data_IF_445862147884
#
_entry.id   IF_445862147884
#
_cell.length_a   1.000
_cell.length_b   1.000
_cell.length_c   1.000
_cell.angle_alpha   90.00
_cell.angle_beta   90.00
_cell.angle_gamma   90.00
#
_symmetry.space_group_name_H-M   'P 1'
#
loop_
_entity.id
_entity.type
_entity.pdbx_description
1 polymer ?
#
# COMPACT_ATOMS: atom_id res chain seq x y z
N UNK A 1 1.13 31.77 3.29
CA UNK A 1 1.29 30.67 2.68
C UNK A 1 0.28 31.16 1.06
N UNK A 2 0.34 30.57 0.38
CA UNK A 2 0.21 30.59 -1.40
C UNK A 2 -1.83 29.97 -1.52
N UNK A 3 -2.64 30.35 -1.03
CA UNK A 3 -3.63 30.19 -1.39
C UNK A 3 -4.45 29.87 -2.73
N UNK A 4 -3.71 29.98 -3.56
CA UNK A 4 -3.61 30.14 -5.02
C UNK A 4 -3.52 28.44 -5.66
N UNK A 5 -2.44 27.40 -4.64
CA UNK A 5 -2.75 26.36 -4.80
C UNK A 5 -4.17 25.24 -5.32
N UNK A 6 -4.89 25.95 -4.47
CA UNK A 6 -5.98 25.16 -4.10
C UNK A 6 -7.64 25.16 -4.73
N UNK A 7 -7.59 25.72 -5.94
CA UNK A 7 -8.76 26.27 -6.81
C UNK A 7 -9.22 24.97 -7.13
N UNK A 8 -10.27 24.85 -7.03
CA UNK A 8 -10.95 23.47 -7.01
C UNK A 8 -11.06 23.44 -8.48
N UNK A 9 -10.71 21.83 -9.35
CA UNK A 9 -10.81 21.82 -10.82
C UNK A 9 -11.30 22.65 -11.45
N UNK A 10 -13.05 22.28 -11.10
CA UNK A 10 -14.09 23.04 -11.80
C UNK A 10 -14.39 24.57 -12.08
N UNK A 11 -13.09 25.27 -11.47
CA UNK A 11 -13.29 26.80 -11.12
C UNK A 11 -12.16 27.08 -12.81
N UNK A 12 -11.26 26.43 -13.00
CA UNK A 12 -10.24 26.48 -14.15
C UNK A 12 -10.97 26.25 -15.31
N UNK A 13 -10.03 27.42 -16.24
CA UNK A 13 -10.79 27.53 -17.56
C UNK A 13 -10.18 26.27 -18.12
N UNK A 14 -9.50 25.70 -17.71
CA UNK A 14 -9.23 24.19 -18.79
C UNK A 14 -9.99 23.12 -18.59
N UNK A 15 -10.43 22.82 -17.08
CA UNK A 15 -11.88 22.57 -17.06
C UNK A 15 -12.88 22.13 -17.87
N UNK A 16 -13.58 23.91 -18.13
CA UNK A 16 -14.35 24.35 -18.76
C UNK A 16 -14.54 23.82 -19.93
N UNK A 17 -13.23 24.34 -20.42
CA UNK A 17 -12.81 23.96 -22.04
C UNK A 17 -13.29 22.15 -21.89
N UNK A 18 -12.57 21.76 -21.48
CA UNK A 18 -13.04 20.02 -21.29
C UNK A 18 -14.22 20.17 -21.51
N UNK A 19 -15.09 20.30 -20.30
CA UNK A 19 -16.51 19.85 -20.62
C UNK A 19 -17.16 20.70 -21.37
N UNK A 20 -17.06 21.63 -22.55
CA UNK A 20 -17.42 22.00 -23.36
C UNK A 20 -17.04 20.78 -24.47
N UNK A 21 -15.84 20.38 -24.43
CA UNK A 21 -15.65 19.51 -25.48
C UNK A 21 -15.90 17.89 -25.43
N UNK A 22 -16.34 17.64 -24.14
CA UNK A 22 -17.12 16.61 -23.96
C UNK A 22 -18.36 16.65 -24.01
N UNK A 23 -18.77 17.59 -24.74
CA UNK A 23 -20.50 17.71 -24.98
C UNK A 23 -20.55 17.46 -26.15
N UNK A 24 -19.26 17.35 -27.23
CA UNK A 24 -19.40 17.35 -28.73
C UNK A 24 -19.56 15.70 -29.04
N UNK A 25 -20.37 15.82 -30.12
CA UNK A 25 -20.45 14.02 -30.14
C UNK A 25 -19.18 13.70 -30.07
N UNK A 26 -19.05 12.18 -29.38
CA UNK A 26 -18.10 11.31 -29.52
C UNK A 26 -17.43 10.58 -30.73
N UNK A 27 -16.23 10.88 -31.16
CA UNK A 27 -15.58 10.48 -32.49
C UNK A 27 -14.98 8.57 -31.74
N UNK A 28 -15.80 8.11 -32.78
CA UNK A 28 -15.53 6.08 -32.22
C UNK A 28 -14.04 5.99 -32.62
N UNK A 29 -13.39 5.73 -31.51
CA UNK A 29 -12.13 5.24 -31.40
C UNK A 29 -11.70 4.63 -32.98
N UNK A 30 -12.25 3.40 -33.66
CA UNK A 30 -12.25 3.13 -34.91
C UNK A 30 -11.69 3.97 -35.75
N UNK A 31 -12.32 5.33 -35.87
CA UNK A 31 -12.03 6.23 -36.58
C UNK A 31 -11.01 7.35 -36.47
N UNK A 32 -10.51 7.32 -34.93
CA UNK A 32 -9.21 7.46 -34.36
C UNK A 32 -8.04 6.96 -35.01
N UNK A 33 -7.92 5.49 -34.93
CA UNK A 33 -7.01 4.75 -35.09
C UNK A 33 -6.40 4.73 -36.22
N UNK A 34 -7.07 5.00 -36.92
CA UNK A 34 -6.25 4.99 -38.67
C UNK A 34 -5.98 6.20 -38.77
N UNK A 35 -6.03 7.37 -38.02
CA UNK A 35 -5.47 8.61 -38.13
C UNK A 35 -3.98 8.73 -38.01
N UNK A 36 -3.00 9.38 -39.45
CA UNK A 36 -1.30 9.44 -39.30
C UNK A 36 -0.81 9.65 -38.06
N UNK A 37 0.24 8.94 -37.46
CA UNK A 37 1.14 9.59 -36.57
C UNK A 37 0.11 9.53 -35.45
N UNK A 38 -0.88 9.03 -35.57
CA UNK A 38 -1.60 8.51 -33.71
C UNK A 38 -0.86 7.81 -33.10
N UNK A 39 -0.62 6.53 -33.56
CA UNK A 39 0.10 5.41 -32.57
C UNK A 39 1.66 6.04 -31.93
N UNK A 40 2.17 6.86 -32.95
CA UNK A 40 3.34 7.80 -31.99
C UNK A 40 3.45 8.96 -31.44
N UNK A 41 2.38 9.56 -31.72
CA UNK A 41 2.16 10.84 -31.25
C UNK A 41 1.68 10.42 -29.36
N UNK A 42 0.87 9.36 -29.84
CA UNK A 42 0.43 9.23 -28.27
C UNK A 42 1.32 8.04 -27.27
N UNK A 43 2.73 7.58 -27.73
CA UNK A 43 3.14 6.94 -27.07
C UNK A 43 4.62 7.92 -26.17
N UNK A 44 4.65 7.11 -24.87
CA UNK A 44 5.24 7.39 -23.95
C UNK A 44 6.54 6.92 -23.61
N UNK A 45 7.59 7.00 -23.08
CA UNK A 45 8.92 6.74 -22.04
C UNK A 45 8.85 7.21 -21.25
N UNK A 46 8.92 6.78 -20.15
CA UNK A 46 9.48 7.26 -18.72
C UNK A 46 10.22 6.26 -17.69
N UNK A 47 11.22 6.19 -17.12
CA UNK A 47 11.63 5.36 -16.05
C UNK A 47 11.76 3.80 -16.04
N UNK A 48 11.97 3.75 -17.44
CA UNK A 48 11.59 1.83 -17.81
C UNK A 48 9.96 1.66 -18.17
N UNK A 49 9.47 2.70 -17.82
CA UNK A 49 7.55 2.49 -18.34
C UNK A 49 7.51 2.78 -19.59
N UNK A 50 6.18 2.21 -20.49
CA UNK A 50 5.71 2.53 -21.30
C UNK A 50 4.56 2.80 -21.62
N UNK A 51 4.01 4.26 -21.96
CA UNK A 51 2.75 4.28 -21.94
C UNK A 51 2.17 4.76 -23.65
N UNK A 52 1.32 3.67 -23.92
CA UNK A 52 0.24 4.17 -24.88
C UNK A 52 -0.85 4.53 -24.83
N UNK A 53 -1.13 5.92 -25.15
CA UNK A 53 -2.39 6.16 -24.73
C UNK A 53 -3.09 6.44 -26.38
N UNK A 54 -2.88 5.52 -27.76
CA UNK A 54 -3.15 5.51 -28.52
C UNK A 54 -4.90 4.74 -28.80
N UNK A 55 -4.98 4.59 -27.87
CA UNK A 55 -6.77 3.42 -27.91
C UNK A 55 -7.45 4.62 -26.88
N UNK A 56 -7.09 5.55 -26.13
CA UNK A 56 -7.93 6.50 -25.44
C UNK A 56 -8.46 7.19 -26.77
N UNK A 57 -9.96 8.10 -26.51
CA UNK A 57 -10.52 8.80 -27.41
C UNK A 57 -10.40 10.23 -26.74
N UNK A 58 -9.09 10.42 -27.10
CA UNK A 58 -8.72 11.76 -26.84
C UNK A 58 -8.13 12.38 -28.88
N UNK A 59 -7.81 13.69 -29.18
CA UNK A 59 -7.76 13.86 -29.94
C UNK A 59 -6.86 15.38 -29.35
N UNK A 60 -6.37 15.76 -30.57
CA UNK A 60 -5.36 17.46 -30.36
C UNK A 60 -5.89 17.99 -29.33
N UNK A 61 -6.59 18.81 -30.00
CA UNK A 61 -7.57 19.63 -28.60
C UNK A 61 -7.92 19.04 -27.08
N UNK A 62 -8.19 17.78 -27.17
CA UNK A 62 -8.34 17.41 -25.69
C UNK A 62 -6.69 17.29 -24.91
N UNK A 63 -6.22 16.79 -25.33
CA UNK A 63 -4.75 16.68 -25.27
C UNK A 63 -4.31 17.84 -24.90
N UNK A 64 -4.33 18.79 -25.48
CA UNK A 64 -4.35 20.43 -25.12
C UNK A 64 -5.11 20.90 -24.08
N UNK A 65 -6.27 20.95 -23.51
CA UNK A 65 -6.65 21.16 -22.61
C UNK A 65 -6.32 20.28 -21.46
N UNK A 66 -6.01 18.95 -21.80
CA UNK A 66 -5.40 18.21 -20.41
C UNK A 66 -4.34 18.53 -20.14
N UNK A 67 -3.45 19.38 -20.67
CA UNK A 67 -2.00 20.00 -20.46
C UNK A 67 -2.63 21.11 -19.50
N UNK A 68 -2.87 21.88 -20.41
CA UNK A 68 -3.67 22.92 -19.66
C UNK A 68 -3.97 23.27 -18.52
N UNK A 69 -5.12 21.71 -18.30
CA UNK A 69 -5.00 21.74 -17.13
C UNK A 69 -4.21 21.64 -15.75
N UNK A 70 -3.59 20.24 -16.32
CA UNK A 70 -2.34 19.96 -15.36
C UNK A 70 -1.39 21.13 -14.91
N UNK A 71 -0.99 22.39 -15.71
CA UNK A 71 -0.71 23.52 -16.06
C UNK A 71 -1.04 24.91 -14.58
N UNK A 72 -2.50 24.71 -15.33
CA UNK A 72 -3.32 25.63 -13.74
C UNK A 72 -3.79 24.67 -13.02
N UNK A 73 -3.54 23.63 -12.57
CA UNK A 73 -3.68 22.58 -11.37
C UNK A 73 -2.20 22.57 -10.61
N UNK A 74 -0.97 23.28 -11.67
CA UNK A 74 0.21 23.41 -10.69
C UNK A 74 0.75 21.89 -10.11
N UNK A 75 0.53 21.35 -11.14
CA UNK A 75 0.92 19.48 -10.72
C UNK A 75 2.49 19.25 -10.18
N UNK A 76 3.37 19.86 -11.14
CA UNK A 76 4.93 19.87 -11.21
C UNK A 76 5.01 20.39 -9.59
N UNK A 77 4.67 21.73 -9.48
CA UNK A 77 5.05 22.37 -8.08
C UNK A 77 4.28 22.03 -6.95
N UNK A 78 3.20 20.89 -7.19
CA UNK A 78 2.81 19.90 -6.19
C UNK A 78 3.77 18.89 -5.93
N UNK A 79 4.10 18.54 -7.08
CA UNK A 79 5.50 17.18 -7.08
C UNK A 79 6.11 17.35 -6.30
N UNK A 80 6.71 18.44 -6.68
CA UNK A 80 8.14 19.34 -6.15
C UNK A 80 7.91 19.43 -4.50
N UNK A 81 6.88 19.82 -4.27
CA UNK A 81 6.27 20.44 -2.76
C UNK A 81 6.07 18.67 -2.32
N UNK A 82 5.84 17.50 -2.72
CA UNK A 82 5.67 16.59 -1.93
C UNK A 82 7.11 15.81 -1.66
N UNK A 83 7.59 16.14 -2.88
CA UNK A 83 9.62 15.29 -2.89
C UNK A 83 10.00 16.41 -1.53
N UNK A 84 9.58 17.67 -1.24
CA UNK A 84 10.07 17.97 -0.32
C UNK A 84 9.55 18.05 0.68
N UNK A 85 8.08 17.38 1.37
CA UNK A 85 7.66 16.41 2.64
C UNK A 85 6.55 17.97 3.34
N UNK A 86 6.13 18.97 1.93
CA UNK A 86 5.57 20.08 2.42
C UNK A 86 3.87 19.00 3.20
N UNK A 87 3.21 19.99 3.80
CA UNK A 87 2.10 19.34 4.26
C UNK A 87 1.02 19.68 3.05
N UNK A 88 1.30 18.94 1.62
CA UNK A 88 0.14 18.75 0.81
C UNK A 88 -1.31 18.49 0.94
N UNK A 89 -1.53 17.08 1.86
CA UNK A 89 -2.38 16.70 2.29
C UNK A 89 -3.22 17.64 3.34
N UNK A 90 -4.15 18.61 2.91
CA UNK A 90 -4.82 19.36 3.54
C UNK A 90 -5.60 18.76 4.27
N UNK A 91 -6.32 17.96 4.10
CA UNK A 91 -7.79 17.50 4.48
C UNK A 91 -7.20 16.26 5.95
N UNK A 92 -6.02 15.67 6.15
CA UNK A 92 -5.37 15.26 7.55
C UNK A 92 -4.49 15.87 7.82
N UNK A 93 -4.05 17.11 7.27
CA UNK A 93 -2.83 18.16 7.47
C UNK A 93 -1.22 17.47 7.65
N UNK A 94 -1.41 16.74 6.77
CA UNK A 94 0.11 15.91 6.54
C UNK A 94 1.05 16.14 5.38
N UNK A 95 2.53 15.50 5.19
CA UNK A 95 3.05 15.82 3.96
C UNK A 95 2.81 14.23 3.25
N UNK A 96 2.81 13.64 1.98
CA UNK A 96 2.18 12.85 1.08
C UNK A 96 3.99 12.44 1.04
N UNK A 97 4.33 11.15 1.68
CA UNK A 97 6.24 11.46 1.48
C UNK A 97 6.16 9.70 1.03
N UNK A 98 5.10 8.95 0.30
CA UNK A 98 5.91 7.25 -0.05
C UNK A 98 6.66 7.36 -0.45
N UNK A 99 7.40 8.44 -1.62
CA UNK A 99 8.32 8.63 -2.08
C UNK A 99 9.63 8.26 -1.55
N UNK A 100 9.91 8.35 0.01
CA UNK A 100 10.81 8.44 0.77
C UNK A 100 10.87 7.03 1.01
N UNK A 101 9.85 6.04 0.64
CA UNK A 101 10.08 4.36 1.19
C UNK A 101 10.71 3.94 0.25
N UNK A 102 10.89 4.51 -1.13
CA UNK A 102 11.63 3.51 -2.29
C UNK A 102 13.29 4.76 -2.60
N UNK A 103 13.44 5.71 -1.88
CA UNK A 103 14.35 6.43 -1.86
C UNK A 103 16.03 5.69 -1.21
N UNK A 104 16.72 4.77 -2.44
CA UNK A 104 17.62 4.14 -2.18
C UNK A 104 18.69 5.71 -1.77
N UNK A 105 19.65 5.71 -0.37
CA UNK A 105 20.80 6.43 -0.14
C UNK A 105 21.43 7.38 -0.72
N UNK A 106 20.38 8.26 -1.17
CA UNK A 106 20.78 9.68 -1.55
C UNK A 106 21.61 10.57 -0.47
N UNK A 107 22.78 11.10 -1.26
CA UNK A 107 23.67 12.02 -0.08
C UNK A 107 22.53 12.66 0.89
N UNK A 108 21.85 13.58 0.23
CA UNK A 108 20.52 14.70 0.59
C UNK A 108 19.48 14.13 -0.27
N UNK A 109 18.63 13.42 1.09
CA UNK A 109 16.97 13.62 0.43
C UNK A 109 16.53 14.91 0.57
N UNK A 110 15.72 15.49 -0.36
CA UNK A 110 15.26 16.08 -0.16
C UNK A 110 14.04 16.50 0.91
N UNK A 111 13.49 15.14 1.55
CA UNK A 111 12.55 15.11 2.71
C UNK A 111 13.68 14.64 3.82
N UNK A 112 14.37 14.97 3.99
CA UNK A 112 15.57 15.26 5.17
C UNK A 112 16.47 13.84 5.24
N UNK A 113 17.68 13.59 6.44
CA UNK A 113 18.26 12.19 6.16
C UNK A 113 17.82 11.46 7.75
N UNK A 114 17.12 12.32 8.65
CA UNK A 114 16.38 11.85 9.44
C UNK A 114 15.05 10.73 8.97
N UNK A 115 14.06 11.10 8.37
CA UNK A 115 13.06 9.64 7.58
C UNK A 115 14.27 9.20 7.31
N UNK A 116 15.25 9.09 6.13
CA UNK A 116 15.16 8.56 5.34
C UNK A 116 15.74 7.43 6.49
N UNK A 117 16.60 7.73 7.49
CA UNK A 117 17.37 6.59 8.12
C UNK A 117 16.50 5.90 9.28
N UNK A 118 15.27 6.41 9.42
CA UNK A 118 14.00 6.11 10.45
C UNK A 118 13.37 4.57 8.71
N UNK A 119 13.73 5.10 7.78
CA UNK A 119 13.04 4.12 6.33
C UNK A 119 13.84 2.76 6.76
N UNK A 120 15.39 3.58 6.84
CA UNK A 120 16.44 2.46 6.40
C UNK A 120 16.46 1.33 7.75
N UNK A 121 16.37 1.61 8.85
CA UNK A 121 16.06 1.38 10.07
C UNK A 121 14.62 0.15 9.93
N UNK A 122 13.93 0.50 9.76
CA UNK A 122 12.71 -0.14 9.58
C UNK A 122 12.19 -1.47 8.89
N UNK A 123 12.86 -1.09 7.17
CA UNK A 123 13.24 -2.22 6.42
C UNK A 123 14.21 -3.14 6.85
N UNK A 124 15.22 -2.68 7.75
CA UNK A 124 15.96 -3.59 8.71
C UNK A 124 15.41 -4.55 9.49
N UNK A 125 14.57 -3.91 10.07
CA UNK A 125 13.84 -4.73 11.02
C UNK A 125 12.99 -5.90 10.59
N UNK A 126 11.87 -5.54 9.21
CA UNK A 126 10.92 -6.16 9.14
C UNK A 126 11.50 -7.24 7.98
N UNK A 127 12.78 -7.07 7.07
CA UNK A 127 13.39 -7.75 6.40
C UNK A 127 13.51 -8.85 7.09
N UNK A 128 14.47 -8.59 8.51
CA UNK A 128 15.27 -9.74 9.67
C UNK A 128 13.92 -10.61 9.76
N UNK A 129 12.99 -10.18 10.48
CA UNK A 129 11.73 -10.69 10.54
C UNK A 129 11.13 -11.73 9.62
N UNK A 130 11.18 -11.39 8.43
CA UNK A 130 10.69 -12.36 7.28
C UNK A 130 11.53 -13.06 7.15
N UNK A 131 12.72 -12.90 7.29
CA UNK A 131 13.94 -14.17 7.04
C UNK A 131 13.91 -14.63 7.94
N UNK A 132 13.99 -14.60 9.46
CA UNK A 132 13.60 -15.59 10.58
C UNK A 132 12.46 -16.57 10.42
N UNK A 133 11.45 -15.94 9.74
CA UNK A 133 10.52 -16.31 9.70
C UNK A 133 10.58 -17.65 8.61
N UNK A 134 11.11 -17.21 7.37
CA UNK A 134 11.17 -18.21 6.26
C UNK A 134 12.34 -19.59 6.91
N UNK A 135 13.27 -19.13 7.53
CA UNK A 135 14.07 -20.02 8.35
C UNK A 135 13.54 -20.72 9.48
N UNK A 136 12.36 -20.50 9.51
CA UNK A 136 11.73 -21.46 10.51
C UNK A 136 12.08 -21.08 12.29
N UNK A 137 12.90 -19.79 12.48
CA UNK A 137 13.15 -19.50 13.46
C UNK A 137 12.12 -18.80 14.33
N UNK A 138 11.03 -18.45 13.97
CA UNK A 138 9.99 -17.63 14.42
C UNK A 138 8.89 -19.06 14.66
N UNK A 139 8.96 -19.06 15.97
CA UNK A 139 7.51 -20.21 16.69
C UNK A 139 6.48 -19.51 17.28
N UNK A 140 5.36 -20.51 17.45
CA UNK A 140 4.45 -19.98 18.60
C UNK A 140 4.34 -20.48 19.61
N UNK A 141 3.11 -20.58 20.30
CA UNK A 141 3.20 -20.78 21.67
C UNK A 141 3.97 -22.37 22.51
N UNK A 142 4.13 -22.97 21.72
CA UNK A 142 3.92 -24.66 21.62
C UNK A 142 5.57 -24.52 21.31
N UNK A 143 5.91 -23.90 20.83
CA UNK A 143 7.53 -23.91 20.56
C UNK A 143 7.69 -24.35 19.35
N UNK A 144 6.45 -24.77 18.20
CA UNK A 144 6.35 -25.20 17.03
C UNK A 144 6.89 -24.37 16.21
N UNK A 145 7.50 -24.29 14.98
CA UNK A 145 7.79 -22.85 14.03
C UNK A 145 6.44 -22.98 13.42
N UNK A 146 6.42 -21.45 12.80
CA UNK A 146 5.12 -20.75 12.32
C UNK A 146 5.26 -21.28 10.59
N UNK A 147 3.97 -21.73 10.46
CA UNK A 147 4.48 -22.25 8.51
C UNK A 147 2.83 -22.03 8.08
N UNK A 148 2.42 -21.05 8.78
CA UNK A 148 1.19 -20.04 8.15
C UNK A 148 1.18 -18.63 8.82
N UNK A 149 0.94 -17.68 7.60
CA UNK A 149 0.63 -16.53 7.86
C UNK A 149 -0.76 -16.06 7.32
N UNK A 150 -1.63 -15.27 8.19
CA UNK A 150 -2.91 -15.01 8.13
C UNK A 150 -2.86 -13.20 7.83
N UNK A 151 -3.02 -12.38 6.97
CA UNK A 151 -2.90 -11.10 6.56
C UNK A 151 -3.90 -10.87 7.32
N UNK A 152 -4.40 -9.95 7.96
CA UNK A 152 -5.55 -9.31 8.33
C UNK A 152 -5.74 -7.54 8.38
N UNK A 153 -5.92 -7.34 6.38
CA UNK A 153 -6.13 -5.71 6.03
C UNK A 153 -6.91 -5.90 5.22
N UNK A 154 -7.53 -4.63 4.76
CA UNK A 154 -8.22 -3.77 4.12
C UNK A 154 -7.94 -2.69 3.31
N UNK A 155 -8.48 -2.97 2.41
CA UNK A 155 -7.82 -1.67 0.57
C UNK A 155 -6.15 -1.79 0.60
N UNK A 156 -5.42 -0.69 1.01
CA UNK A 156 -4.28 -1.09 1.10
C UNK A 156 -3.15 -1.52 1.73
N UNK A 157 -4.18 -2.39 2.94
CA UNK A 157 -3.77 -3.20 3.30
C UNK A 157 -3.40 -4.81 3.23
N UNK A 158 -4.22 -4.55 1.94
CA UNK A 158 -4.53 -5.91 1.21
C UNK A 158 -4.22 -6.29 0.08
N UNK A 159 -4.43 -5.12 -0.75
CA UNK A 159 -4.01 -5.29 -2.72
C UNK A 159 -2.69 -5.16 -2.81
N UNK A 160 -2.31 -4.49 -2.13
CA UNK A 160 -0.37 -4.23 -2.91
C UNK A 160 0.37 -5.33 -2.34
N UNK A 161 0.17 -6.09 -1.15
CA UNK A 161 0.58 -7.02 -0.66
C UNK A 161 0.12 -8.50 -0.88
N UNK A 162 -1.18 -8.77 -1.66
CA UNK A 162 -1.23 -10.06 -2.24
C UNK A 162 -0.98 -9.55 -3.54
N UNK A 163 -1.31 -8.66 -4.05
CA UNK A 163 -1.02 -8.72 -5.74
C UNK A 163 0.70 -8.88 -5.68
N UNK A 164 1.41 -8.81 -4.80
CA UNK A 164 2.86 -8.66 -4.59
C UNK A 164 3.16 -10.35 -4.86
N UNK A 165 2.32 -10.78 -3.50
CA UNK A 165 2.69 -12.60 -3.27
C UNK A 165 1.96 -13.29 -4.37
N UNK A 166 1.05 -12.65 -4.74
CA UNK A 166 0.10 -13.94 -6.14
C UNK A 166 1.36 -14.16 -7.22
N UNK A 167 1.83 -12.16 -7.82
CA UNK A 167 3.08 -11.95 -8.63
C UNK A 167 4.36 -12.67 -8.66
N UNK A 168 4.84 -12.99 -7.22
CA UNK A 168 6.51 -13.45 -7.43
C UNK A 168 6.20 -14.44 -6.60
N UNK A 169 5.04 -15.55 -6.64
CA UNK A 169 4.79 -16.62 -5.92
C UNK A 169 3.95 -17.56 -7.18
N UNK A 170 4.93 -18.89 -7.41
CA UNK A 170 6.40 -19.09 -6.54
C UNK A 170 7.20 -18.71 -7.45
N UNK A 171 8.39 -18.38 -6.83
CA UNK A 171 9.49 -17.74 -7.40
C UNK A 171 10.37 -19.03 -7.64
N UNK A 172 10.87 -19.26 -8.34
CA UNK A 172 12.03 -20.25 -8.72
C UNK A 172 13.36 -19.99 -7.38
N UNK A 173 13.19 -20.09 -6.19
CA UNK A 173 14.05 -19.44 -5.09
C UNK A 173 14.91 -20.40 -4.17
N UNK A 174 14.61 -21.84 -4.97
CA UNK A 174 14.76 -22.88 -4.05
C UNK A 174 14.16 -23.68 -3.13
N UNK A 175 12.86 -23.07 -2.49
CA UNK A 175 12.14 -23.14 -1.44
C UNK A 175 10.86 -23.54 -1.97
N UNK A 176 10.68 -25.32 -2.60
CA UNK A 176 9.69 -26.05 -2.85
C UNK A 176 9.19 -27.13 -1.83
N UNK A 177 8.16 -27.06 -1.21
CA UNK A 177 7.24 -26.33 -0.94
C UNK A 177 7.50 -25.08 -0.13
N UNK A 178 7.07 -23.64 -0.33
CA UNK A 178 7.30 -22.60 0.15
C UNK A 178 7.49 -22.30 1.60
N UNK A 179 8.43 -22.33 2.52
CA UNK A 179 8.29 -22.09 3.83
C UNK A 179 7.41 -21.79 4.61
N UNK A 180 7.02 -21.28 4.34
CA UNK A 180 5.78 -20.81 4.82
C UNK A 180 4.23 -20.09 3.76
N UNK A 181 3.31 -20.39 4.15
CA UNK A 181 2.04 -20.18 3.11
C UNK A 181 1.55 -19.00 3.91
N UNK A 182 0.95 -18.33 2.78
CA UNK A 182 0.48 -16.91 3.37
C UNK A 182 -0.52 -16.71 2.54
N UNK A 183 -1.75 -16.42 3.73
CA UNK A 183 -3.58 -16.35 3.51
C UNK A 183 -3.40 -14.46 3.70
N UNK A 184 -4.83 -14.48 3.07
CA UNK A 184 -5.29 -12.92 2.66
C UNK A 184 -7.12 -13.21 3.59
N UNK A 185 -7.06 -12.28 4.41
CA UNK A 185 -8.78 -11.66 4.90
C UNK A 185 -8.36 -10.59 5.10
N UNK A 186 -9.90 -10.02 4.37
CA UNK A 186 -9.27 -8.85 4.12
C UNK A 186 -10.98 -8.36 3.88
N UNK A 187 -11.74 -8.84 4.29
CA UNK A 187 -13.44 -8.58 4.60
C UNK A 187 -13.80 -8.99 5.88
N UNK A 188 -14.60 -8.18 6.80
CA UNK A 188 -15.10 -8.49 7.61
C UNK A 188 -16.11 -9.90 7.51
N UNK A 189 -16.77 -10.23 6.35
CA UNK A 189 -17.22 -11.22 6.34
C UNK A 189 -16.79 -12.77 7.18
N UNK A 190 -17.38 -13.17 7.96
CA UNK A 190 -16.94 -14.59 8.84
C UNK A 190 -16.86 -15.30 8.05
N UNK A 191 -17.56 -15.91 6.91
CA UNK A 191 -16.77 -16.80 6.17
C UNK A 191 -15.82 -17.27 5.54
N UNK A 192 -15.32 -15.87 5.39
CA UNK A 192 -13.59 -15.78 4.49
C UNK A 192 -12.55 -15.90 5.70
N UNK A 193 -13.07 -15.35 7.01
CA UNK A 193 -12.42 -16.12 8.13
C UNK A 193 -12.19 -17.23 8.59
N UNK A 194 -13.09 -17.74 8.51
CA UNK A 194 -13.97 -19.18 9.04
C UNK A 194 -13.09 -20.33 7.81
N UNK A 195 -13.27 -20.15 6.87
CA UNK A 195 -12.79 -20.98 5.88
C UNK A 195 -11.29 -20.78 5.68
N UNK A 196 -10.80 -19.43 5.93
CA UNK A 196 -9.30 -19.82 6.23
C UNK A 196 -9.00 -20.83 6.79
N UNK A 197 -9.23 -20.26 8.39
CA UNK A 197 -8.79 -20.62 9.71
C UNK A 197 -9.01 -22.13 9.66
N UNK A 198 -9.92 -22.92 9.33
CA UNK A 198 -10.54 -24.17 9.15
C UNK A 198 -9.40 -25.03 8.60
N UNK A 199 -8.27 -24.72 7.82
CA UNK A 199 -7.48 -25.69 7.03
C UNK A 199 -6.25 -25.33 7.72
N UNK A 200 -6.25 -24.56 9.21
CA UNK A 200 -4.80 -23.87 9.58
C UNK A 200 -4.35 -24.58 11.13
N UNK A 201 -3.68 -24.47 11.83
CA UNK A 201 -2.87 -25.02 13.18
C UNK A 201 -2.63 -23.54 13.77
N UNK A 202 -3.29 -23.46 15.26
CA UNK A 202 -3.32 -22.58 15.86
C UNK A 202 -1.77 -22.43 16.25
N UNK A 203 -1.22 -23.21 16.67
CA UNK A 203 0.35 -23.51 17.30
C UNK A 203 1.09 -23.19 16.12
N UNK A 204 0.67 -23.00 14.66
CA UNK A 204 1.55 -22.93 13.91
C UNK A 204 1.12 -21.52 13.16
N UNK A 205 0.04 -21.06 13.48
CA UNK A 205 0.26 -19.44 12.54
C UNK A 205 0.23 -18.43 13.11
N UNK A 206 0.56 -17.35 12.40
CA UNK A 206 1.30 -16.00 12.85
C UNK A 206 -0.05 -15.36 12.02
N UNK A 207 -0.77 -13.93 12.83
CA UNK A 207 -1.17 -12.84 12.56
C UNK A 207 -0.80 -11.47 12.10
N UNK A 208 -0.79 -11.34 11.03
CA UNK A 208 -0.19 -9.93 10.69
C UNK A 208 -1.85 -8.57 10.55
N UNK A 209 -1.60 -8.20 11.69
CA UNK A 209 -3.17 -7.59 11.60
C UNK A 209 -2.49 -5.83 10.98
N UNK A 210 -2.99 -5.71 9.88
CA UNK A 210 -2.24 -4.43 9.15
C UNK A 210 -3.52 -2.99 9.36
N UNK A 211 -2.94 -2.56 9.90
CA UNK A 211 -3.95 -1.22 10.06
C UNK A 211 -3.57 0.18 10.51
N UNK A 212 -3.04 1.48 9.33
CA UNK A 212 -2.40 2.85 9.41
C UNK A 212 -2.75 3.12 10.72
N UNK A 213 -4.17 3.38 11.10
CA UNK A 213 -4.92 4.19 12.18
C UNK A 213 -4.99 3.12 13.96
N UNK A 214 -5.06 1.89 13.29
CA UNK A 214 -5.07 0.91 14.48
C UNK A 214 -6.45 1.34 14.66
N UNK A 215 -7.42 1.69 14.49
CA UNK A 215 -8.94 1.91 14.76
C UNK A 215 -9.88 1.75 13.71
N UNK A 216 -9.44 0.82 12.60
CA UNK A 216 -10.38 0.51 11.27
C UNK A 216 -10.67 -0.70 12.01
N UNK A 217 -12.49 -0.60 12.33
CA UNK A 217 -13.68 -1.36 12.80
C UNK A 217 -13.46 -3.03 11.93
N UNK A 218 -13.19 -3.04 11.18
CA UNK A 218 -13.64 -4.72 10.33
C UNK A 218 -12.08 -4.97 10.60
N UNK A 219 -11.30 -4.40 10.49
CA UNK A 219 -10.04 -5.18 10.84
C UNK A 219 -9.56 -5.39 12.30
N UNK A 220 -10.02 -4.92 13.05
CA UNK A 220 -10.16 -4.90 15.03
C UNK A 220 -11.25 -6.25 15.18
N UNK A 221 -12.21 -6.05 14.35
CA UNK A 221 -13.20 -7.41 14.62
C UNK A 221 -12.35 -8.94 14.12
N UNK A 222 -12.07 -8.75 12.94
CA UNK A 222 -11.08 -9.78 12.30
C UNK A 222 -10.14 -10.28 13.03
N UNK A 223 -9.12 -9.25 13.90
CA UNK A 223 -8.25 -9.23 15.31
C UNK A 223 -9.03 -10.32 16.39
N UNK A 224 -9.99 -9.79 16.74
CA UNK A 224 -10.36 -9.98 17.56
C UNK A 224 -10.85 -11.59 18.08
N UNK A 225 -11.82 -11.80 16.61
CA UNK A 225 -11.78 -13.29 15.96
C UNK A 225 -10.47 -14.64 16.16
N UNK A 226 -10.05 -13.72 15.62
CA UNK A 226 -8.47 -14.87 15.35
C UNK A 226 -7.77 -14.75 16.45
N UNK A 227 -8.02 -13.62 17.40
CA UNK A 227 -7.66 -14.00 18.96
C UNK A 227 -8.15 -14.65 19.62
N UNK A 228 -9.55 -14.88 19.63
CA UNK A 228 -10.24 -16.11 20.06
C UNK A 228 -9.74 -17.52 19.54
N UNK A 229 -9.91 -17.84 18.21
CA UNK A 229 -9.43 -18.83 17.57
C UNK A 229 -8.15 -19.56 18.15
N UNK A 230 -7.14 -19.07 18.40
CA UNK A 230 -5.99 -18.85 19.20
C UNK A 230 -6.27 -19.48 20.05
N UNK A 231 -7.45 -19.03 21.00
CA UNK A 231 -6.96 -18.99 22.61
C UNK A 231 -8.54 -20.49 22.87
N UNK A 232 -9.28 -20.91 21.70
CA UNK A 232 -9.84 -21.28 21.39
C UNK A 232 -9.24 -23.51 21.08
N UNK A 233 -7.71 -22.70 20.38
CA UNK A 233 -6.95 -23.67 19.55
C UNK A 233 -6.08 -24.05 20.91
N UNK A 234 -6.26 -23.59 22.12
CA UNK A 234 -5.23 -23.94 23.07
C UNK A 234 -4.29 -23.17 23.82
N UNK A 235 -3.85 -21.67 22.79
CA UNK A 235 -3.28 -20.92 22.72
C UNK A 235 -3.52 -20.20 24.26
N UNK A 236 -2.68 -20.73 25.63
CA UNK A 236 -2.81 -19.58 26.64
C UNK A 236 -2.88 -18.07 26.38
N UNK A 237 -3.86 -16.76 26.91
CA UNK A 237 -4.18 -16.02 26.36
C UNK A 237 -3.17 -14.77 26.43
N UNK A 238 -2.06 -15.18 27.57
CA UNK A 238 -1.07 -13.97 27.66
C UNK A 238 0.51 -14.72 27.14
N UNK A 239 -0.05 -15.64 26.24
CA UNK A 239 1.15 -16.22 25.00
C UNK A 239 1.04 -15.79 23.87
N UNK A 240 -0.71 -15.46 23.24
CA UNK A 240 -1.23 -14.77 21.85
C UNK A 240 0.00 -13.91 21.39
N UNK A 241 0.35 -13.39 22.13
CA UNK A 241 1.44 -12.01 21.36
C UNK A 241 2.69 -12.78 20.72
N UNK A 242 3.17 -14.33 21.08
CA UNK A 242 4.06 -15.09 19.43
C UNK A 242 2.69 -15.59 18.45
N UNK A 243 2.12 -14.90 18.45
CA UNK A 243 1.09 -15.28 16.83
C UNK A 243 0.74 -14.19 16.62
N UNK A 244 1.21 -12.86 16.95
CA UNK A 244 0.50 -11.60 16.70
C UNK A 244 2.03 -10.77 15.88
N UNK A 245 1.73 -10.00 14.96
CA UNK A 245 2.21 -9.04 14.31
C UNK A 245 1.36 -7.81 13.86
N UNK A 246 1.89 -6.37 14.51
CA UNK A 246 1.23 -5.11 13.93
C UNK A 246 2.15 -4.36 12.54
N UNK A 247 1.34 -3.83 12.31
CA UNK A 247 1.54 -2.78 10.87
C UNK A 247 1.15 -1.92 11.29
N UNK A 248 1.54 -0.70 11.61
CA UNK A 248 0.42 0.74 11.82
C UNK A 248 1.53 1.94 12.76
N UNK A 249 0.72 2.85 12.30
CA UNK A 249 1.39 3.86 12.23
C UNK A 249 1.04 4.19 14.06
N UNK A 250 0.32 3.43 14.68
CA UNK A 250 -0.11 3.80 16.41
C UNK A 250 0.47 2.75 16.99
N UNK A 251 1.82 2.21 17.23
CA UNK A 251 2.10 1.18 18.32
C UNK A 251 1.76 1.07 19.36
N UNK A 252 1.72 2.04 19.95
CA UNK A 252 1.41 2.01 21.33
C UNK A 252 -0.17 1.50 21.62
N UNK A 253 -1.00 1.72 21.01
CA UNK A 253 -2.11 1.50 20.60
C UNK A 253 -2.31 -0.26 20.68
N UNK A 254 -1.41 -0.74 19.43
CA UNK A 254 -1.14 -2.12 19.20
C UNK A 254 -0.58 -2.70 20.02
N UNK A 255 0.18 -2.36 21.10
CA UNK A 255 0.61 -2.58 22.62
C UNK A 255 -0.41 -2.99 23.51
N UNK A 256 -1.47 -2.05 23.56
CA UNK A 256 -2.79 -2.15 24.41
C UNK A 256 -3.24 -3.34 24.20
N UNK A 257 -3.23 -3.71 23.20
CA UNK A 257 -4.32 -4.70 22.34
C UNK A 257 -3.53 -6.12 22.87
N UNK A 258 -2.00 -6.02 22.95
CA UNK A 258 -1.57 -7.28 23.51
C UNK A 258 -0.63 -7.55 22.46
N UNK A 259 0.12 -6.96 21.60
CA UNK A 259 0.66 -6.97 20.77
C UNK A 259 2.69 -6.62 21.33
N UNK A 260 3.73 -7.33 21.09
CA UNK A 260 4.65 -7.54 21.72
C UNK A 260 5.70 -6.08 20.77
N UNK A 261 6.24 -5.36 21.36
CA UNK A 261 6.70 -4.17 21.03
C UNK A 261 7.71 -4.43 19.96
N UNK A 262 8.47 -5.34 19.87
CA UNK A 262 9.36 -5.92 19.26
C UNK A 262 8.90 -6.48 17.42
N UNK A 263 7.30 -6.79 17.47
CA UNK A 263 6.39 -7.06 16.82
C UNK A 263 5.83 -5.89 16.34
N UNK A 264 6.08 -4.72 16.66
CA UNK A 264 5.07 -4.07 16.19
C UNK A 264 5.93 -3.55 15.30
N UNK A 265 5.74 -3.29 13.18
CA UNK A 265 5.87 -2.85 12.52
C UNK A 265 5.60 -1.50 12.22
N UNK A 266 6.52 -0.36 12.06
CA UNK A 266 6.26 1.12 11.83
C UNK A 266 5.89 1.37 10.37
N UNK A 267 4.55 1.93 10.34
CA UNK A 267 4.01 2.79 9.54
C UNK A 267 3.62 3.95 9.58
N UNK A 268 4.60 4.50 8.57
CA UNK A 268 4.30 6.97 9.01
C UNK A 268 3.03 7.06 8.63
N UNK A 269 2.94 7.88 9.60
CA UNK A 269 1.45 8.93 8.76
C UNK A 269 1.42 9.17 7.60
N UNK A 270 2.44 9.86 6.81
CA UNK A 270 2.84 10.47 5.85
C UNK A 270 2.90 9.00 4.79
N UNK A 271 2.87 8.06 4.99
CA UNK A 271 2.00 6.86 3.47
C UNK A 271 1.14 6.89 3.76
N UNK A 272 0.19 6.81 2.56
CA UNK A 272 -0.80 7.04 2.17
C UNK A 272 -1.64 5.24 1.97
N UNK A 273 -2.50 5.19 2.47
CA UNK A 273 -3.33 3.90 2.13
C UNK A 273 -2.57 2.67 0.96
N UNK A 274 -2.96 3.49 0.13
CA UNK A 274 -3.02 2.77 -1.48
C UNK A 274 -1.00 2.86 -1.88
N UNK A 275 -0.17 3.75 -1.36
CA UNK A 275 0.48 3.56 -1.68
C UNK A 275 2.15 3.20 -0.36
N UNK A 276 1.30 2.39 0.00
CA UNK A 276 1.99 1.22 1.56
C UNK A 276 3.05 0.07 0.94
N UNK A 277 3.02 -0.58 0.08
CA UNK A 277 3.66 -1.49 -0.34
C UNK A 277 4.52 -1.64 -0.42
N UNK A 278 5.54 -0.37 -0.33
CA UNK A 278 6.75 -0.45 -0.12
C UNK A 278 7.25 -0.29 1.43
N UNK A 279 6.33 0.09 2.80
CA UNK A 279 6.41 0.28 3.70
C UNK A 279 6.89 -1.25 4.34
N UNK A 280 6.46 -1.58 5.59
CA UNK A 280 6.28 -2.97 6.59
C UNK A 280 4.78 -3.69 6.07
N UNK A 281 4.03 -3.26 5.19
CA UNK A 281 2.90 -3.50 4.38
C UNK A 281 2.81 -4.69 3.97
#
# INVERSE_FOLDING_TARGET
MNTSLFVRPEQRQAWQQLQTLAQAPAVHLRDLLPQPGRSHGLQYQAAGLSLDASHQRVNANILSALHALAEESQVLDKAQAMFRGEHINRTEDRAVLHVALRGRAQSTPPWGAEISQAVSAELTRYTAFAQALRHRQITGHTGEPITDVVNLGIGGSDLGPRMATEALWPSDDGFHPPPVQVHYVSNVDIWQLAKTLSALHPARTLFVVQSKTFTTQETLTLFASAKRWLVDGGCPADQCHQHLVAVTAKPALAQSLGFHAERCFHLWDWVGGRYSLWSAI
#
